data_IF_612016199925
#
_entry.id   IF_612016199925
#
_cell.length_a   1.000
_cell.length_b   1.000
_cell.length_c   1.000
_cell.angle_alpha   90.00
_cell.angle_beta   90.00
_cell.angle_gamma   90.00
#
_symmetry.space_group_name_H-M   'P 1'
#
loop_
_entity.id
_entity.type
_entity.pdbx_description
1 polymer ?
#
# COMPACT_ATOMS: atom_id res chain seq x y z
N UNK A 1 17.54 -66.57 -14.89
CA UNK A 1 17.31 -65.03 -15.37
C UNK A 1 15.96 -64.56 -14.48
N UNK A 2 16.76 -63.21 -13.38
CA UNK A 2 16.45 -62.43 -12.73
C UNK A 2 15.63 -61.39 -13.41
N UNK A 3 14.19 -60.91 -13.10
CA UNK A 3 13.87 -59.35 -13.35
C UNK A 3 14.83 -58.63 -12.57
N UNK A 4 14.68 -57.51 -13.79
CA UNK A 4 15.51 -56.26 -12.27
C UNK A 4 14.54 -55.44 -11.58
N UNK A 5 14.89 -55.01 -10.50
CA UNK A 5 14.60 -54.26 -9.59
C UNK A 5 13.81 -53.08 -9.73
N UNK A 6 12.47 -52.71 -10.12
CA UNK A 6 12.15 -51.45 -9.93
C UNK A 6 12.54 -50.73 -8.78
N UNK A 7 13.34 -49.79 -8.73
CA UNK A 7 13.45 -48.57 -7.52
C UNK A 7 12.28 -48.05 -7.83
N UNK A 8 10.88 -47.93 -7.36
CA UNK A 8 9.98 -46.60 -6.90
C UNK A 8 10.95 -45.69 -6.18
N UNK A 9 10.91 -44.65 -7.24
CA UNK A 9 11.58 -43.12 -6.75
C UNK A 9 10.13 -42.54 -6.46
N UNK A 10 9.74 -42.69 -5.19
CA UNK A 10 8.56 -41.80 -4.66
C UNK A 10 9.01 -40.13 -4.51
N UNK A 11 9.22 -39.30 -5.60
CA UNK A 11 9.21 -38.01 -5.49
C UNK A 11 8.05 -37.28 -4.49
N UNK A 12 8.57 -37.41 -3.46
CA UNK A 12 7.86 -36.15 -2.36
C UNK A 12 7.78 -34.78 -2.98
N UNK A 13 6.81 -34.66 -4.53
CA UNK A 13 6.73 -33.24 -4.39
C UNK A 13 5.90 -32.36 -3.20
N UNK A 14 7.24 -31.45 -3.09
CA UNK A 14 6.68 -30.77 -1.59
C UNK A 14 6.53 -29.80 -2.62
N UNK A 15 5.02 -29.79 -3.07
CA UNK A 15 4.50 -27.97 -3.57
C UNK A 15 4.53 -27.04 -2.47
N UNK A 16 5.69 -26.12 -3.29
CA UNK A 16 5.59 -24.86 -2.67
C UNK A 16 3.90 -24.62 -2.57
N UNK A 17 3.91 -24.15 -1.11
CA UNK A 17 2.60 -24.03 -0.60
C UNK A 17 2.76 -21.82 -0.93
N UNK A 18 2.07 -22.05 -2.08
CA UNK A 18 2.35 -20.25 -2.28
C UNK A 18 0.64 -19.91 -1.53
N UNK A 19 1.23 -19.63 -0.61
CA UNK A 19 0.18 -18.88 -0.01
C UNK A 19 -0.40 -17.60 -0.36
N UNK A 20 -1.99 -17.79 -1.04
CA UNK A 20 -2.87 -16.94 -1.63
C UNK A 20 -1.83 -16.09 -2.64
N UNK A 21 -2.55 -16.48 -3.78
CA UNK A 21 -2.40 -15.37 -4.99
C UNK A 21 -4.35 -14.79 -5.20
N UNK A 22 -4.35 -13.65 -4.06
CA UNK A 22 -5.15 -12.97 -4.70
C UNK A 22 -4.78 -11.62 -4.69
N UNK A 23 -4.49 -11.20 -5.94
CA UNK A 23 -4.18 -10.44 -6.68
C UNK A 23 -4.97 -9.12 -6.51
N UNK A 24 -5.03 -8.40 -5.06
CA UNK A 24 -6.27 -7.49 -4.81
C UNK A 24 -5.57 -6.37 -5.72
N UNK A 25 -6.38 -5.08 -5.55
CA UNK A 25 -6.20 -3.58 -6.47
C UNK A 25 -5.08 -3.08 -5.71
N UNK A 26 -4.62 -3.34 -4.22
CA UNK A 26 -3.54 -2.95 -3.95
C UNK A 26 -2.39 -3.88 -4.05
N UNK A 27 -0.99 -3.54 -4.73
CA UNK A 27 -0.40 -4.67 -4.82
C UNK A 27 1.06 -4.04 -4.90
N UNK A 28 1.78 -4.55 -3.94
CA UNK A 28 3.18 -4.21 -3.27
C UNK A 28 4.29 -5.12 -4.62
N UNK A 29 4.93 -4.08 -5.00
CA UNK A 29 6.16 -4.40 -5.73
C UNK A 29 7.75 -4.63 -5.25
N UNK A 30 7.74 -5.01 -4.32
CA UNK A 30 8.83 -5.00 -3.32
C UNK A 30 8.77 -5.44 -2.19
N UNK A 31 9.84 -6.46 -1.39
CA UNK A 31 9.35 -6.90 0.07
C UNK A 31 8.91 -5.61 1.47
N UNK A 32 9.68 -4.84 0.96
CA UNK A 32 9.68 -3.37 1.99
C UNK A 32 8.57 -2.81 2.19
N UNK A 33 7.76 -2.65 1.07
CA UNK A 33 6.35 -1.99 0.26
C UNK A 33 5.49 -3.15 0.81
N UNK A 34 5.48 -4.25 1.20
CA UNK A 34 4.27 -5.48 1.08
C UNK A 34 4.98 -5.32 3.07
N UNK A 35 5.75 -5.30 3.41
CA UNK A 35 5.72 -5.29 4.65
C UNK A 35 5.56 -4.17 5.69
N UNK A 36 5.47 -2.73 5.01
CA UNK A 36 5.21 -1.78 5.46
C UNK A 36 3.24 -1.72 5.50
N UNK A 37 3.06 -2.27 4.52
CA UNK A 37 2.05 -2.57 3.84
C UNK A 37 0.88 -3.32 4.70
N UNK A 38 1.25 -4.40 5.08
CA UNK A 38 1.00 -5.60 5.77
C UNK A 38 0.86 -4.84 7.54
N UNK A 39 1.72 -4.22 8.05
CA UNK A 39 1.73 -3.52 9.32
C UNK A 39 1.09 -2.38 9.48
N UNK A 40 0.75 -1.42 8.29
CA UNK A 40 -0.47 -0.73 8.57
C UNK A 40 -1.81 -1.15 8.21
N UNK A 41 -2.19 -2.30 7.59
CA UNK A 41 -3.01 -2.79 7.83
C UNK A 41 -3.64 -3.28 8.55
N UNK A 42 -2.99 -4.18 9.18
CA UNK A 42 -3.06 -5.16 10.67
C UNK A 42 -3.47 -3.96 11.80
N UNK A 43 -2.69 -2.61 11.82
CA UNK A 43 -2.82 -1.95 13.12
C UNK A 43 -3.81 -0.59 12.74
N UNK A 44 -3.73 -0.15 11.50
CA UNK A 44 -5.08 0.98 10.99
C UNK A 44 -6.49 0.56 10.78
N UNK A 45 -7.31 1.01 11.38
CA UNK A 45 -8.39 1.02 10.71
C UNK A 45 -9.01 1.74 9.69
N UNK A 46 -8.47 3.13 9.49
CA UNK A 46 -8.31 3.89 8.57
C UNK A 46 -7.68 3.45 7.38
N UNK A 47 -6.74 2.97 7.04
CA UNK A 47 -6.02 1.85 6.57
C UNK A 47 -7.02 0.92 5.58
N UNK A 48 -7.58 0.10 6.80
CA UNK A 48 -8.50 -0.84 6.11
C UNK A 48 -9.49 -0.11 5.55
N UNK A 49 -10.60 0.68 5.69
CA UNK A 49 -10.98 1.37 5.09
C UNK A 49 -10.91 1.94 3.74
N UNK A 50 -9.72 2.34 3.75
CA UNK A 50 -9.53 2.95 2.19
C UNK A 50 -9.23 1.56 1.58
N UNK A 51 -7.93 0.38 1.88
CA UNK A 51 -8.02 -0.41 1.14
C UNK A 51 -9.24 -1.07 0.46
N UNK A 52 -10.43 -1.07 1.58
CA UNK A 52 -11.82 -1.84 1.14
C UNK A 52 -12.39 -0.60 -0.17
N UNK A 53 -12.36 0.51 -0.05
CA UNK A 53 -12.61 1.46 -1.14
C UNK A 53 -11.90 0.90 -2.40
N UNK A 54 -10.23 0.75 -1.99
CA UNK A 54 -9.69 0.54 -3.39
C UNK A 54 -9.95 -0.77 -4.05
N UNK A 55 -10.47 -1.83 -3.09
CA UNK A 55 -10.64 -3.22 -3.60
C UNK A 55 -11.90 -2.88 -4.63
N UNK A 56 -13.13 -2.39 -4.21
CA UNK A 56 -14.20 -1.62 -4.39
C UNK A 56 -14.41 -1.09 -6.39
N UNK A 57 -13.26 -0.69 -6.52
CA UNK A 57 -13.18 0.73 -7.77
C UNK A 57 -12.23 -0.17 -8.62
N UNK A 58 -12.27 0.33 -9.93
CA UNK A 58 -11.41 0.66 -10.72
C UNK A 58 -10.11 0.64 -11.19
N UNK A 59 -9.59 0.79 -10.01
CA UNK A 59 -8.15 1.25 -9.78
C UNK A 59 -7.58 0.22 -9.35
N UNK A 60 -6.06 -0.07 -9.92
CA UNK A 60 -5.25 -0.86 -9.41
C UNK A 60 -3.96 0.00 -8.95
N UNK A 61 -3.90 -0.52 -7.62
CA UNK A 61 -2.52 0.75 -7.15
C UNK A 61 -1.56 -0.41 -6.67
N UNK A 62 -0.73 0.28 -6.85
CA UNK A 62 0.63 -0.22 -6.82
C UNK A 62 1.46 0.45 -5.89
N UNK A 63 1.94 -0.13 -5.13
CA UNK A 63 2.90 0.09 -3.65
C UNK A 63 4.23 0.06 -3.71
N UNK A 64 5.39 0.57 -4.28
CA UNK A 64 6.74 0.20 -3.95
C UNK A 64 7.40 1.41 -3.11
N UNK A 65 8.74 1.01 -2.71
CA UNK A 65 10.17 1.55 -1.72
C UNK A 65 10.60 2.03 -3.02
N UNK A 66 11.31 3.12 -2.50
CA UNK A 66 12.39 3.85 -4.11
C UNK A 66 13.22 4.40 -3.27
N UNK A 67 14.22 5.08 -3.29
CA UNK A 67 15.60 5.33 -2.66
C UNK A 67 15.33 6.98 -2.71
N UNK A 68 14.60 7.94 -3.42
CA UNK A 68 14.16 8.96 -3.40
C UNK A 68 13.75 9.86 -4.87
N UNK A 69 12.85 10.86 -4.59
CA UNK A 69 12.36 11.24 -5.89
C UNK A 69 12.85 12.76 -5.65
N UNK A 70 13.99 13.02 -5.22
CA UNK A 70 14.52 14.34 -4.99
C UNK A 70 13.88 15.11 -3.91
N UNK A 71 13.05 15.93 -3.84
CA UNK A 71 12.48 16.75 -2.71
C UNK A 71 11.12 16.16 -2.41
N UNK A 72 10.52 15.02 -2.89
CA UNK A 72 9.43 14.59 -2.65
C UNK A 72 9.45 13.40 -1.97
N UNK A 73 8.84 13.14 -0.76
CA UNK A 73 9.04 12.21 0.20
C UNK A 73 8.34 10.63 0.13
N UNK A 74 7.21 10.96 -1.00
CA UNK A 74 6.48 10.44 -1.18
C UNK A 74 5.16 10.67 -2.43
N UNK A 75 5.05 9.75 -3.34
CA UNK A 75 4.20 10.33 -4.39
C UNK A 75 3.04 9.02 -5.38
N UNK A 76 1.86 9.67 -5.58
CA UNK A 76 0.62 8.84 -6.34
C UNK A 76 0.71 9.78 -7.72
N UNK A 77 0.88 8.66 -8.63
CA UNK A 77 0.38 8.78 -10.28
C UNK A 77 0.07 7.87 -11.27
N UNK A 78 -1.22 8.13 -11.88
CA UNK A 78 -1.23 7.30 -12.58
C UNK A 78 -0.07 7.04 -14.00
N UNK A 79 -0.06 5.74 -13.80
CA UNK A 79 1.21 5.15 -15.25
C UNK A 79 0.10 4.40 -16.42
N UNK A 80 -0.67 4.32 -16.22
CA UNK A 80 -1.60 4.03 -17.46
C UNK A 80 -3.00 3.93 -17.01
N UNK A 81 -3.77 3.08 -18.46
CA UNK A 81 -5.29 3.26 -18.14
C UNK A 81 -5.37 1.94 -19.21
N UNK A 82 -6.62 0.97 -19.06
CA UNK A 82 -7.12 0.18 -20.33
C UNK A 82 -8.52 0.60 -19.89
N UNK A 83 -9.61 0.35 -20.49
CA UNK A 83 -11.04 0.63 -20.62
C UNK A 83 -11.66 1.12 -19.35
N UNK A 84 -11.58 -0.18 -18.86
CA UNK A 84 -12.35 -0.20 -17.71
C UNK A 84 -11.28 -0.77 -16.36
N UNK A 85 -10.00 0.22 -16.86
CA UNK A 85 -8.89 -0.05 -15.16
C UNK A 85 -8.10 0.68 -15.53
N UNK A 86 -7.51 1.66 -14.40
CA UNK A 86 -6.26 2.50 -14.32
C UNK A 86 -6.00 1.77 -13.08
N UNK A 87 -4.54 2.24 -13.47
CA UNK A 87 -3.24 1.36 -12.99
C UNK A 87 -2.44 2.98 -12.01
N UNK A 88 -2.08 3.02 -11.01
CA UNK A 88 -1.77 4.05 -10.20
C UNK A 88 -0.29 3.31 -9.57
N UNK A 89 0.39 3.98 -9.54
CA UNK A 89 1.84 4.15 -8.27
C UNK A 89 2.05 4.79 -7.55
N UNK A 90 1.91 4.77 -6.14
CA UNK A 90 2.32 4.90 -4.97
C UNK A 90 3.66 4.68 -4.77
N UNK A 91 4.82 5.21 -4.79
CA UNK A 91 6.33 5.04 -4.48
C UNK A 91 6.51 6.20 -3.37
N UNK A 92 7.13 5.18 -2.09
CA UNK A 92 7.63 5.90 -0.43
C UNK A 92 8.76 6.08 -0.70
N UNK A 93 9.58 7.12 -0.14
CA UNK A 93 10.81 7.20 0.21
C UNK A 93 11.20 5.92 1.50
N UNK A 94 12.14 4.98 0.83
CA UNK A 94 12.39 4.66 1.85
C UNK A 94 13.81 5.14 2.97
N UNK A 95 14.76 6.34 2.68
CA UNK A 95 15.19 7.57 3.26
C UNK A 95 14.71 7.87 4.99
N UNK A 96 13.03 7.84 4.68
CA UNK A 96 12.54 7.95 6.25
C UNK A 96 12.47 7.13 6.74
N UNK A 97 12.22 8.06 8.01
CA UNK A 97 12.25 6.82 9.44
C UNK A 97 10.98 6.39 9.29
N UNK A 98 10.75 4.82 9.77
CA UNK A 98 9.82 3.78 9.61
C UNK A 98 8.18 4.88 9.93
N UNK A 99 7.95 5.76 11.01
CA UNK A 99 7.27 6.32 11.73
C UNK A 99 6.77 7.68 10.36
N UNK A 100 7.66 8.23 9.97
CA UNK A 100 7.21 8.48 8.83
C UNK A 100 6.76 8.23 7.61
N UNK A 101 7.30 6.51 7.06
CA UNK A 101 6.75 6.42 5.89
C UNK A 101 5.03 5.64 6.35
N UNK A 102 4.47 5.58 7.43
CA UNK A 102 3.50 5.02 8.22
C UNK A 102 2.85 6.38 7.58
N UNK A 103 2.67 7.63 8.28
CA UNK A 103 1.99 8.49 7.65
C UNK A 103 1.67 8.85 6.19
N UNK A 104 3.22 9.06 5.42
CA UNK A 104 3.63 8.81 3.59
C UNK A 104 2.54 8.02 3.58
N UNK A 105 2.26 6.69 3.93
CA UNK A 105 1.40 6.09 3.34
C UNK A 105 0.06 5.96 3.34
N UNK A 106 -0.30 6.91 4.96
CA UNK A 106 -1.83 6.88 4.64
C UNK A 106 -2.31 7.87 3.71
N UNK A 107 -1.27 8.77 3.54
CA UNK A 107 -1.51 9.89 2.79
C UNK A 107 -1.26 9.79 1.48
N UNK A 108 -0.91 8.90 1.13
CA UNK A 108 -0.72 8.79 -0.38
C UNK A 108 -1.70 7.60 -0.60
N UNK A 109 -2.00 6.41 0.40
CA UNK A 109 -3.58 6.01 0.17
C UNK A 109 -5.26 6.52 -0.39
N UNK A 110 -4.78 8.05 0.40
CA UNK A 110 -6.12 8.54 0.53
C UNK A 110 -5.90 9.23 -0.92
N UNK A 111 -4.50 9.43 -1.34
CA UNK A 111 -5.00 10.12 -2.82
C UNK A 111 -5.26 9.16 -4.11
N UNK A 112 -5.16 7.99 -3.56
CA UNK A 112 -5.66 7.17 -4.60
C UNK A 112 -6.82 6.16 -4.51
N UNK A 113 -7.52 6.61 -2.97
CA UNK A 113 -9.16 6.72 -2.81
C UNK A 113 -9.41 7.36 -3.61
N UNK A 114 -8.99 9.18 -3.46
CA UNK A 114 -9.98 10.20 -4.58
C UNK A 114 -9.96 9.88 -5.52
N UNK A 115 -8.87 9.41 -6.60
CA UNK A 115 -8.73 8.91 -7.75
C UNK A 115 -10.04 7.71 -8.18
N UNK A 116 -9.88 6.81 -6.82
CA UNK A 116 -11.25 5.93 -7.43
C UNK A 116 -12.58 6.11 -7.54
N UNK A 117 -12.39 7.35 -6.82
CA UNK A 117 -13.56 7.80 -6.66
C UNK A 117 -13.92 9.24 -8.03
N UNK A 118 -13.15 9.54 -8.66
CA UNK A 118 -13.41 9.93 -9.62
C UNK A 118 -12.43 9.30 -10.88
N UNK A 119 -14.04 8.61 -11.48
CA UNK A 119 -13.22 7.43 -12.61
C UNK A 119 -13.41 8.08 -13.74
N UNK A 120 -13.49 9.63 -14.46
CA UNK A 120 -13.21 10.28 -15.15
C UNK A 120 -11.71 10.67 -15.50
N UNK A 121 -11.47 10.87 -14.21
CA UNK A 121 -9.44 10.80 -14.37
C UNK A 121 -8.79 9.87 -14.95
N UNK A 122 -8.51 10.20 -15.99
CA UNK A 122 -7.39 8.83 -16.60
C UNK A 122 -6.36 9.04 -16.83
N UNK A 123 -5.50 10.41 -17.11
CA UNK A 123 -4.19 11.38 -17.42
C UNK A 123 -4.04 12.56 -16.35
N UNK A 124 -2.56 12.83 -16.62
CA UNK A 124 -2.36 13.73 -15.49
C UNK A 124 -2.86 15.33 -15.81
N UNK A 125 -3.58 15.62 -17.23
CA UNK A 125 -4.93 16.78 -17.22
C UNK A 125 -6.24 16.72 -16.13
N UNK A 126 -6.34 15.89 -16.16
CA UNK A 126 -7.45 15.06 -15.34
C UNK A 126 -7.28 14.82 -13.99
N UNK A 127 -6.11 14.56 -13.59
CA UNK A 127 -5.53 14.53 -12.26
C UNK A 127 -5.48 16.16 -11.71
N UNK A 128 -4.60 16.80 -12.90
CA UNK A 128 -4.48 18.62 -12.43
C UNK A 128 -6.25 18.87 -12.35
N UNK A 129 -6.89 19.11 -12.81
CA UNK A 129 -8.72 19.11 -12.87
C UNK A 129 -9.59 18.81 -11.72
N UNK A 130 -8.67 17.45 -11.22
CA UNK A 130 -9.69 16.92 -9.62
C UNK A 130 -8.98 17.98 -8.91
N UNK A 131 -7.04 17.65 -8.92
CA UNK A 131 -7.11 18.54 -7.36
C UNK A 131 -7.06 19.95 -7.46
N UNK A 132 -7.27 20.12 -8.43
CA UNK A 132 -7.19 21.99 -8.34
C UNK A 132 -8.80 22.57 -7.74
N UNK A 133 -9.84 21.50 -8.23
CA UNK A 133 -11.07 21.55 -7.32
C UNK A 133 -11.21 20.93 -5.49
N UNK A 134 -10.00 19.80 -5.46
CA UNK A 134 -10.24 19.14 -3.99
C UNK A 134 -9.33 19.51 -2.67
N UNK A 135 -8.35 20.20 -3.27
CA UNK A 135 -7.11 20.56 -2.66
C UNK A 135 -6.32 21.84 -3.05
N UNK A 136 -5.01 21.50 -2.79
CA UNK A 136 -4.12 23.12 -2.98
C UNK A 136 -2.27 22.20 -3.85
N UNK A 137 -2.54 23.34 -4.47
CA UNK A 137 -1.05 23.18 -5.39
C UNK A 137 0.60 22.70 -4.24
N UNK A 138 0.75 22.59 -3.82
CA UNK A 138 2.41 22.53 -3.74
C UNK A 138 3.63 23.06 -4.17
N UNK A 139 3.40 22.07 -5.16
CA UNK A 139 4.38 23.08 -6.31
C UNK A 139 3.95 22.34 -7.81
N UNK A 140 4.67 22.54 -9.04
CA UNK A 140 4.40 22.29 -10.04
C UNK A 140 3.65 21.06 -10.18
N UNK A 141 4.23 19.85 -9.89
CA UNK A 141 3.77 18.85 -10.39
C UNK A 141 3.14 17.71 -8.92
N UNK A 142 2.72 18.38 -7.63
CA UNK A 142 2.35 18.13 -6.14
C UNK A 142 1.33 18.63 -5.69
N UNK A 143 0.45 18.08 -5.52
CA UNK A 143 -0.81 18.43 -5.00
C UNK A 143 -1.16 17.70 -3.48
N UNK A 144 -2.18 18.62 -2.54
CA UNK A 144 -1.95 17.91 -1.51
C UNK A 144 -3.63 18.45 -1.15
N UNK A 145 -4.13 17.22 -0.65
CA UNK A 145 -6.09 17.49 0.18
C UNK A 145 -5.93 18.05 1.83
N UNK A 146 -6.95 18.08 2.60
CA UNK A 146 -7.42 18.11 3.46
C UNK A 146 -7.52 16.40 4.18
N UNK A 147 -7.88 16.29 3.00
CA UNK A 147 -8.74 14.09 3.08
C UNK A 147 -6.76 13.69 3.99
N UNK A 148 -6.20 13.92 2.50
CA UNK A 148 -4.99 12.64 2.41
C UNK A 148 -3.92 13.20 3.98
N UNK A 149 -4.17 14.71 3.90
CA UNK A 149 -3.48 15.35 5.48
C UNK A 149 -3.90 14.74 6.43
N UNK A 150 -5.15 14.50 6.90
CA UNK A 150 -6.02 14.25 7.83
C UNK A 150 -5.95 12.66 7.96
N UNK A 151 -5.98 11.80 7.07
CA UNK A 151 -5.42 10.57 6.47
C UNK A 151 -3.99 10.14 7.19
N UNK A 152 -3.09 10.88 6.66
CA UNK A 152 -2.14 10.53 7.02
C UNK A 152 -1.40 10.54 8.46
N UNK A 153 -2.41 11.38 9.33
CA UNK A 153 -2.23 11.74 10.60
C UNK A 153 -3.06 10.38 11.08
N UNK A 154 -4.29 10.41 10.97
CA UNK A 154 -4.94 9.04 11.76
C UNK A 154 -4.67 8.30 11.64
N UNK A 155 -3.79 7.45 10.72
CA UNK A 155 -2.99 6.54 10.25
C UNK A 155 -1.35 6.71 11.21
N UNK A 156 -1.22 7.25 11.29
CA UNK A 156 0.32 7.42 12.51
C UNK A 156 -0.19 7.14 13.86
N UNK A 157 -1.09 7.73 14.22
CA UNK A 157 -2.13 7.97 15.46
C UNK A 157 -2.35 6.71 16.23
N UNK A 158 -3.00 5.97 14.55
CA UNK A 158 -3.40 4.59 15.52
C UNK A 158 -2.11 3.30 15.04
N UNK A 159 -1.40 3.85 14.55
CA UNK A 159 -0.07 2.41 14.58
C UNK A 159 0.36 2.87 15.67
N UNK A 160 1.16 4.33 16.30
CA UNK A 160 1.69 4.55 17.74
C UNK A 160 0.42 4.13 18.79
N UNK A 161 -0.99 3.84 18.61
CA UNK A 161 -2.09 3.43 20.06
C UNK A 161 -1.75 1.78 19.78
N UNK A 162 -1.48 1.53 18.93
CA UNK A 162 -1.48 0.05 18.90
C UNK A 162 -0.06 -1.02 18.99
N UNK A 163 1.03 -0.12 18.71
CA UNK A 163 2.31 -0.44 19.25
C UNK A 163 2.48 0.05 21.19
N UNK A 164 2.16 0.97 21.23
CA UNK A 164 2.07 1.50 23.18
C UNK A 164 0.95 0.18 23.30
N UNK A 165 0.05 0.08 22.90
CA UNK A 165 -1.20 -1.40 23.60
C UNK A 165 -0.11 -2.64 23.40
N UNK A 166 0.09 -2.70 22.93
CA UNK A 166 1.15 -4.07 22.93
C UNK A 166 2.34 -4.19 23.23
N UNK A 167 2.85 -3.38 23.76
CA UNK A 167 4.02 -2.60 24.38
C UNK A 167 4.07 -3.29 26.16
N UNK A 168 2.71 -2.58 26.61
CA UNK A 168 2.17 -2.63 27.95
C UNK A 168 1.59 -4.13 28.32
N UNK A 169 1.13 -4.85 27.12
CA UNK A 169 0.55 -5.85 27.43
C UNK A 169 1.67 -7.03 27.46
N UNK A 170 2.68 -6.71 26.62
CA UNK A 170 4.08 -7.57 26.98
C UNK A 170 4.70 -7.81 28.42
N UNK A 171 4.41 -6.25 28.96
CA UNK A 171 5.33 -6.34 30.35
C UNK A 171 3.97 -7.00 31.29
N UNK A 172 3.36 -6.86 31.10
CA UNK A 172 2.32 -7.62 32.14
C UNK A 172 2.62 -8.56 32.26
N UNK A 173 3.10 -9.68 30.88
CA UNK A 173 2.64 -11.00 30.94
C UNK A 173 4.16 -11.83 31.12
N UNK A 174 5.30 -10.95 31.13
CA UNK A 174 6.64 -11.01 31.97
C UNK A 174 7.07 -11.14 33.05
N UNK A 175 5.78 -10.09 33.95
CA UNK A 175 5.83 -10.49 35.76
C UNK A 175 5.44 -11.49 36.18
N UNK A 176 5.24 -12.59 36.36
CA UNK A 176 4.35 -13.67 36.93
C UNK A 176 5.99 -15.46 37.11
#
# INVERSE_FOLDING_TARGET
>A
MRPPSACLLVLLLAAPAFAGSDDGRVRSLDPESRQLLDSVREQSPTVRRMLARLESSDLITYVRMSPSFGRLRATTRIIGHVPDTRFVLISITSMAAQVDRVLLLGHELQHAVELAEAPWVRDDRGMIEMYERIGWRESSNAFETPAAVEAGRAVREEVYAATRMARNGRAVVGTR
#
